data_IF_177809307344
#
_entry.id   IF_177809307344
#
_cell.length_a   1.000
_cell.length_b   1.000
_cell.length_c   1.000
_cell.angle_alpha   90.00
_cell.angle_beta   90.00
_cell.angle_gamma   90.00
#
_symmetry.space_group_name_H-M   'P 1'
#
loop_
_entity.id
_entity.type
_entity.pdbx_description
1 polymer ?
#
# COMPACT_ATOMS: atom_id res chain seq x y z
N UNK A 1 25.13 18.86 53.48
CA UNK A 1 24.74 17.93 52.82
C UNK A 1 22.86 17.61 52.72
N UNK A 2 22.23 18.28 52.12
CA UNK A 2 20.94 18.76 52.06
C UNK A 2 20.34 18.92 50.47
N UNK A 3 21.16 19.77 50.06
CA UNK A 3 20.77 20.70 48.30
C UNK A 3 21.08 19.21 47.43
N UNK A 4 21.87 18.60 47.70
CA UNK A 4 22.36 17.31 46.90
C UNK A 4 21.37 16.65 46.28
N UNK A 5 20.27 16.25 46.73
CA UNK A 5 19.06 15.11 47.03
C UNK A 5 17.97 15.70 46.30
N UNK A 6 17.80 17.39 45.81
CA UNK A 6 16.75 17.66 45.49
C UNK A 6 16.90 17.53 43.69
N UNK A 7 17.95 17.64 43.66
CA UNK A 7 18.13 18.10 42.03
C UNK A 7 18.41 16.93 41.35
N UNK A 8 18.58 15.52 41.17
CA UNK A 8 18.47 14.20 41.03
C UNK A 8 17.08 13.92 41.12
N UNK A 9 15.67 13.94 41.86
CA UNK A 9 14.58 14.19 41.46
C UNK A 9 13.63 15.28 40.59
N UNK A 10 14.10 16.34 40.30
CA UNK A 10 13.57 16.81 39.18
C UNK A 10 14.05 16.61 38.07
N UNK A 11 14.95 15.83 37.63
CA UNK A 11 15.52 15.19 36.31
C UNK A 11 14.66 14.13 35.77
N UNK A 12 13.93 13.61 36.52
CA UNK A 12 13.09 12.04 36.22
C UNK A 12 11.59 12.56 35.48
N UNK A 13 11.16 13.85 35.88
CA UNK A 13 9.47 14.27 35.68
C UNK A 13 9.90 14.83 34.10
N UNK A 14 11.03 15.08 33.45
CA UNK A 14 11.31 15.30 32.18
C UNK A 14 11.21 14.05 30.94
N UNK A 15 10.95 12.88 31.58
CA UNK A 15 10.17 11.74 30.73
C UNK A 15 9.04 12.12 29.93
N UNK A 16 9.31 12.83 29.13
CA UNK A 16 8.02 13.22 28.16
C UNK A 16 7.94 11.26 27.50
N UNK A 17 7.07 11.03 27.71
CA UNK A 17 6.36 9.81 26.95
C UNK A 17 5.92 10.38 25.34
N UNK A 18 6.98 10.01 24.92
CA UNK A 18 6.39 10.31 23.23
C UNK A 18 6.18 9.10 22.78
N UNK A 19 4.36 9.54 23.16
CA UNK A 19 3.36 8.44 22.93
C UNK A 19 4.08 8.10 21.47
N UNK A 20 4.67 7.01 21.04
CA UNK A 20 4.55 6.64 19.56
C UNK A 20 3.32 6.51 19.17
N UNK A 21 2.48 7.38 18.54
CA UNK A 21 1.25 7.39 18.43
C UNK A 21 0.65 6.37 17.50
N UNK A 22 0.51 5.09 17.54
CA UNK A 22 0.29 4.11 16.72
C UNK A 22 -0.73 4.42 15.61
N UNK A 23 -0.42 4.73 14.90
CA UNK A 23 -1.43 4.91 13.62
C UNK A 23 -1.40 3.64 12.50
N UNK A 24 -2.25 3.46 12.00
CA UNK A 24 -2.69 1.98 11.10
C UNK A 24 -1.62 3.17 9.73
N UNK A 25 -0.91 1.71 9.06
CA UNK A 25 -0.13 2.00 8.04
C UNK A 25 -0.84 2.81 6.90
N UNK A 26 -0.38 3.76 5.97
CA UNK A 26 -1.26 3.91 4.91
C UNK A 26 -0.62 3.06 3.89
N UNK A 27 -1.59 2.15 2.73
CA UNK A 27 -1.19 0.89 2.16
C UNK A 27 -1.95 1.36 0.78
N UNK A 28 -1.39 0.55 -0.01
CA UNK A 28 -1.79 0.42 -1.71
C UNK A 28 -1.25 -1.09 -1.79
N UNK A 29 -2.26 -1.97 -2.09
CA UNK A 29 -2.23 -3.11 -2.87
C UNK A 29 -1.98 -3.47 -3.88
N UNK A 30 -1.46 -3.22 -4.45
CA UNK A 30 -1.74 -3.82 -6.13
C UNK A 30 -1.51 -5.03 -6.75
N UNK A 31 -2.72 -5.46 -7.43
CA UNK A 31 -2.86 -7.57 -7.69
C UNK A 31 -2.75 -7.12 -9.15
N UNK A 32 -1.21 -7.62 -9.37
CA UNK A 32 -0.46 -7.42 -10.47
C UNK A 32 -1.35 -8.94 -11.41
N UNK A 33 -1.57 -8.31 -12.84
CA UNK A 33 -2.18 -9.45 -13.76
C UNK A 33 -0.86 -9.75 -14.60
N UNK A 34 -0.84 -10.98 -14.91
CA UNK A 34 0.49 -11.34 -16.23
C UNK A 34 -0.63 -10.91 -17.29
N UNK A 35 -0.03 -10.96 -18.90
CA UNK A 35 -0.38 -10.83 -19.93
C UNK A 35 -1.94 -11.84 -20.17
N UNK A 36 -2.10 -12.94 -19.43
CA UNK A 36 -2.94 -13.68 -19.60
C UNK A 36 -4.42 -12.84 -18.84
N UNK A 37 -4.24 -12.00 -17.94
CA UNK A 37 -4.99 -11.25 -16.46
C UNK A 37 -5.50 -12.42 -15.24
N UNK A 38 -4.07 -13.23 -15.69
CA UNK A 38 -4.00 -14.39 -14.45
C UNK A 38 -3.27 -13.82 -13.21
N UNK A 39 -3.44 -13.45 -12.41
CA UNK A 39 -2.84 -12.77 -10.78
C UNK A 39 -1.60 -13.23 -10.54
N UNK A 40 -0.66 -12.84 -10.80
CA UNK A 40 1.08 -12.91 -10.52
C UNK A 40 0.95 -13.87 -9.58
N UNK A 41 1.96 -15.26 -9.82
CA UNK A 41 2.21 -15.55 -8.02
C UNK A 41 3.09 -15.29 -6.97
N UNK A 42 3.34 -15.44 -5.93
CA UNK A 42 3.75 -15.02 -5.45
C UNK A 42 5.59 -14.86 -5.47
N UNK A 43 5.53 -15.95 -6.37
CA UNK A 43 7.33 -15.75 -6.49
C UNK A 43 7.42 -14.80 -7.82
N UNK A 44 6.26 -14.71 -8.35
CA UNK A 44 6.68 -13.81 -9.24
C UNK A 44 6.64 -12.40 -8.89
N UNK A 45 6.10 -12.00 -8.01
CA UNK A 45 5.88 -10.56 -7.23
C UNK A 45 7.22 -10.49 -6.70
N UNK A 46 7.49 -11.24 -5.97
CA UNK A 46 9.01 -11.64 -5.17
C UNK A 46 10.09 -11.11 -6.29
N UNK A 47 10.02 -11.60 -7.66
CA UNK A 47 10.68 -10.93 -8.34
C UNK A 47 10.53 -9.42 -9.22
N UNK A 48 9.48 -9.41 -9.18
CA UNK A 48 9.31 -7.79 -9.49
C UNK A 48 9.51 -6.41 -8.43
N UNK A 49 9.15 -7.37 -7.25
CA UNK A 49 9.67 -6.43 -5.92
C UNK A 49 10.96 -6.00 -5.86
N UNK A 50 11.72 -6.94 -6.39
CA UNK A 50 13.64 -7.28 -6.32
C UNK A 50 13.94 -6.26 -7.28
N UNK A 51 13.14 -6.22 -8.55
CA UNK A 51 13.73 -5.68 -9.70
C UNK A 51 12.96 -4.08 -9.58
N UNK A 52 12.73 -3.33 -8.23
CA UNK A 52 12.29 -1.80 -7.92
C UNK A 52 13.24 -1.44 -6.46
N UNK A 53 13.20 -0.25 -7.01
CA UNK A 53 14.40 0.47 -6.03
C UNK A 53 13.28 0.24 -4.29
N UNK A 54 14.17 0.48 -3.50
CA UNK A 54 13.43 0.34 -2.20
C UNK A 54 12.40 1.22 -1.70
N UNK A 55 12.03 2.27 -2.23
CA UNK A 55 10.97 2.88 -2.16
C UNK A 55 10.37 3.64 -3.43
N UNK A 56 9.14 3.37 -3.45
CA UNK A 56 8.24 5.14 -4.64
C UNK A 56 7.84 5.87 -3.17
N UNK A 57 8.47 7.49 -3.75
CA UNK A 57 8.21 8.52 -3.19
C UNK A 57 8.69 8.11 -1.61
N UNK A 58 7.44 7.98 -0.70
CA UNK A 58 7.46 7.68 0.87
C UNK A 58 7.03 6.29 1.29
N UNK A 59 6.86 5.34 0.06
CA UNK A 59 6.53 3.87 0.22
C UNK A 59 7.30 2.79 0.13
N UNK A 60 7.31 2.16 1.28
CA UNK A 60 8.10 1.03 1.60
C UNK A 60 7.64 0.22 0.39
N UNK A 61 7.92 -1.22 -0.25
CA UNK A 61 7.68 -2.27 -1.30
C UNK A 61 7.50 -3.26 -0.52
N UNK A 62 6.80 -4.06 -0.77
CA UNK A 62 6.80 -5.45 -0.01
C UNK A 62 5.84 -6.54 -0.65
N UNK A 63 5.99 -7.71 -1.03
CA UNK A 63 4.63 -8.80 -1.59
C UNK A 63 3.76 -9.18 0.06
N UNK A 64 2.76 -9.12 0.07
CA UNK A 64 1.56 -9.50 0.90
C UNK A 64 0.28 -10.06 0.36
N UNK A 65 -0.42 -10.71 0.99
CA UNK A 65 -1.75 -11.29 0.53
C UNK A 65 -2.71 -10.18 0.95
N UNK A 66 -3.62 -10.11 -0.06
CA UNK A 66 -5.28 -9.25 0.17
C UNK A 66 -6.18 -10.41 0.49
N UNK A 67 -6.84 -9.88 1.70
CA UNK A 67 -8.25 -10.94 1.96
C UNK A 67 -9.44 -10.24 1.21
N UNK A 68 -9.50 -11.52 0.29
CA UNK A 68 -11.26 -10.73 -0.64
C UNK A 68 -12.26 -11.79 0.35
N UNK A 69 -13.54 -11.06 -0.32
CA UNK A 69 -15.08 -11.86 0.11
C UNK A 69 -15.12 -12.25 -0.94
N UNK A 70 -15.99 -13.66 -1.23
CA UNK A 70 -16.21 -14.40 -2.10
C UNK A 70 -16.60 -13.63 -3.63
N UNK A 71 -17.00 -12.52 -3.48
CA UNK A 71 -17.61 -11.62 -4.52
C UNK A 71 -16.16 -11.08 -5.03
N UNK A 72 -15.07 -10.98 -4.71
CA UNK A 72 -13.95 -10.62 -5.06
C UNK A 72 -14.03 -9.18 -5.13
N UNK A 73 -14.42 -8.77 -4.99
CA UNK A 73 -14.78 -6.68 -5.10
C UNK A 73 -14.69 -6.18 -3.70
N UNK A 74 -14.57 -6.83 -2.49
CA UNK A 74 -15.30 -6.74 -1.50
C UNK A 74 -13.99 -7.29 -0.51
N UNK A 75 -12.96 -6.10 0.35
CA UNK A 75 -11.87 -7.17 1.01
C UNK A 75 -12.13 -6.85 2.68
N UNK A 76 -11.13 -7.65 3.23
CA UNK A 76 -10.40 -7.34 4.98
C UNK A 76 -9.59 -6.47 4.71
N UNK A 77 -10.06 -5.43 5.80
CA UNK A 77 -8.52 -5.01 6.58
C UNK A 77 -7.89 -6.12 7.17
N UNK A 78 -6.48 -5.82 7.36
CA UNK A 78 -5.49 -6.59 8.77
C UNK A 78 -6.11 -6.45 9.79
N UNK A 79 -7.11 -5.76 10.13
CA UNK A 79 -7.22 -5.82 11.32
C UNK A 79 -8.68 -6.49 11.64
N UNK A 80 -9.38 -6.64 10.32
CA UNK A 80 -10.21 -7.38 10.50
C UNK A 80 -10.85 -9.06 11.46
N UNK A 81 -11.44 -9.11 12.21
CA UNK A 81 -11.74 -10.33 13.13
C UNK A 81 -11.86 -11.88 11.64
N UNK A 82 -11.80 -11.35 10.54
CA UNK A 82 -12.38 -12.65 9.36
C UNK A 82 -11.09 -12.33 8.55
N UNK A 83 -10.07 -11.37 8.45
CA UNK A 83 -8.94 -11.22 7.90
C UNK A 83 -8.19 -12.68 7.41
N UNK A 84 -7.99 -13.03 8.01
CA UNK A 84 -7.71 -14.81 7.82
C UNK A 84 -8.61 -16.04 7.05
N UNK A 85 -9.97 -15.79 7.24
CA UNK A 85 -10.74 -16.44 6.67
C UNK A 85 -11.22 -16.69 4.96
N UNK A 86 -10.88 -14.81 4.97
CA UNK A 86 -11.02 -14.47 3.38
C UNK A 86 -9.94 -15.42 2.45
N UNK A 87 -10.13 -15.44 1.33
CA UNK A 87 -9.51 -15.53 -0.13
C UNK A 87 -8.54 -15.27 -0.14
N UNK A 88 -7.31 -15.04 0.13
CA UNK A 88 -6.06 -14.59 -0.08
C UNK A 88 -5.12 -14.73 -1.84
N UNK A 89 -5.40 -13.30 -2.09
CA UNK A 89 -4.50 -12.98 -3.43
C UNK A 89 -3.18 -12.18 -3.10
N UNK A 90 -2.28 -12.39 -3.87
CA UNK A 90 -0.82 -11.94 -3.11
C UNK A 90 -0.94 -10.43 -4.25
N UNK A 91 -0.20 -9.98 -3.59
CA UNK A 91 -0.65 -8.13 -4.14
C UNK A 91 1.49 -7.63 -3.96
N UNK A 92 1.63 -6.80 -4.93
CA UNK A 92 2.57 -5.66 -4.64
C UNK A 92 2.03 -4.65 -3.74
N UNK A 93 3.18 -4.62 -2.95
CA UNK A 93 2.12 -3.76 -1.47
C UNK A 93 3.12 -2.17 -1.19
N UNK A 94 2.16 -1.61 -1.60
CA UNK A 94 3.35 -0.25 -1.23
C UNK A 94 2.87 0.82 0.19
N UNK A 95 3.68 0.39 1.23
CA UNK A 95 3.17 1.03 2.51
C UNK A 95 4.37 2.31 3.19
N UNK A 96 3.60 3.14 3.62
CA UNK A 96 4.17 4.23 5.07
C UNK A 96 3.71 3.36 6.48
N UNK A 97 4.51 3.15 7.16
CA UNK A 97 4.05 2.88 8.29
C UNK A 97 4.84 3.70 9.47
N UNK A 98 5.96 4.70 9.25
CA UNK A 98 6.93 5.30 9.65
C UNK A 98 5.81 6.26 10.18
N UNK A 99 5.52 7.80 8.89
CA UNK A 99 4.15 8.80 9.54
C UNK A 99 2.95 7.94 9.24
N UNK A 100 2.84 7.13 9.16
CA UNK A 100 1.65 6.93 8.18
C UNK A 100 0.51 7.71 7.46
N UNK A 101 1.56 8.54 6.11
CA UNK A 101 1.45 9.50 4.92
C UNK A 101 1.93 8.81 4.24
N UNK A 102 0.91 9.04 2.80
CA UNK A 102 1.83 8.55 2.08
C UNK A 102 2.13 8.75 0.40
N UNK A 103 2.54 9.50 -0.34
CA UNK A 103 2.52 9.78 -1.84
C UNK A 103 3.11 9.09 -2.77
N UNK A 104 2.43 8.06 -3.25
CA UNK A 104 2.48 7.11 -4.40
C UNK A 104 2.35 7.37 -5.85
N UNK A 105 3.53 8.01 -6.02
CA UNK A 105 3.64 8.76 -7.86
C UNK A 105 4.05 6.97 -8.89
N UNK A 106 4.75 6.98 -9.52
CA UNK A 106 4.60 6.22 -10.35
C UNK A 106 5.97 4.66 -10.16
N UNK A 107 5.26 3.93 -10.80
CA UNK A 107 6.41 2.60 -10.82
C UNK A 107 6.72 2.13 -12.17
N UNK A 108 7.33 1.82 -12.88
CA UNK A 108 7.83 1.07 -13.50
C UNK A 108 8.12 -0.62 -13.34
N UNK A 109 7.03 -1.63 -14.04
CA UNK A 109 7.25 -3.13 -13.70
C UNK A 109 7.64 -3.34 -15.13
N UNK A 110 8.73 -4.65 -14.90
CA UNK A 110 9.32 -5.04 -16.10
C UNK A 110 8.94 -6.62 -15.44
N UNK A 111 8.19 -7.50 -16.71
CA UNK A 111 7.55 -8.62 -16.77
C UNK A 111 7.81 -9.10 -17.90
N UNK A 112 8.46 -10.24 -18.08
CA UNK A 112 8.63 -11.31 -19.16
C UNK A 112 9.31 -10.06 -20.48
N UNK A 113 10.25 -9.45 -20.43
CA UNK A 113 10.61 -8.44 -21.21
C UNK A 113 9.76 -7.11 -21.34
N UNK A 114 8.40 -7.14 -20.85
CA UNK A 114 7.58 -6.12 -21.26
C UNK A 114 7.93 -4.74 -20.07
N UNK A 115 7.57 -3.58 -20.58
CA UNK A 115 7.93 -2.73 -19.38
C UNK A 115 6.35 -1.96 -19.04
N UNK A 116 5.52 -1.95 -18.10
CA UNK A 116 4.40 -1.30 -17.73
C UNK A 116 4.84 -0.17 -16.95
N UNK A 117 4.50 1.19 -17.07
CA UNK A 117 4.44 2.24 -16.52
C UNK A 117 3.36 2.98 -15.86
N UNK A 118 2.95 2.65 -14.80
CA UNK A 118 2.25 2.53 -13.60
C UNK A 118 2.07 4.04 -13.22
N UNK A 119 1.23 4.86 -13.59
CA UNK A 119 1.07 6.10 -12.70
C UNK A 119 0.37 6.29 -11.28
N UNK A 120 0.31 6.24 -10.45
CA UNK A 120 -1.25 6.01 -9.34
C UNK A 120 -1.19 7.49 -8.86
N UNK A 121 -0.15 8.24 -8.56
CA UNK A 121 -0.44 9.50 -8.11
C UNK A 121 -1.49 9.87 -6.64
N UNK A 122 -1.44 9.25 -6.08
CA UNK A 122 -2.07 9.06 -4.55
C UNK A 122 -1.61 9.49 -3.52
N UNK A 123 -2.24 10.04 -2.63
CA UNK A 123 -2.10 10.59 -1.51
C UNK A 123 -2.78 9.77 -0.58
N UNK A 124 -2.20 9.63 0.61
CA UNK A 124 -3.39 9.12 1.61
C UNK A 124 -2.89 9.84 2.95
N UNK A 125 -3.34 10.53 3.60
CA UNK A 125 -3.62 11.46 4.29
C UNK A 125 -3.58 10.69 5.82
N UNK A 126 -2.74 10.88 7.11
CA UNK A 126 -3.19 9.84 8.16
C UNK A 126 -4.00 10.04 9.06
N UNK A 127 -5.19 11.10 8.58
CA UNK A 127 -6.28 10.82 9.10
C UNK A 127 -7.23 9.84 8.26
N UNK A 128 -6.81 9.31 6.75
CA UNK A 128 -7.99 9.00 6.19
C UNK A 128 -8.17 7.95 6.38
N UNK A 129 -9.83 7.59 6.05
CA UNK A 129 -10.53 6.47 6.50
C UNK A 129 -10.24 5.02 5.14
N UNK A 130 -10.02 5.82 4.21
CA UNK A 130 -10.05 4.53 3.06
C UNK A 130 -8.36 4.49 2.90
N UNK A 131 -7.74 4.37 3.75
CA UNK A 131 -5.94 4.56 3.89
C UNK A 131 -5.13 3.52 3.34
N UNK A 132 -6.25 2.11 3.41
CA UNK A 132 -5.64 1.10 2.70
C UNK A 132 -6.32 0.70 0.99
N UNK A 133 -5.38 0.73 0.44
CA UNK A 133 -6.48 1.05 -0.89
C UNK A 133 -6.24 -0.53 -1.12
N UNK A 134 -7.26 -1.38 -2.27
CA UNK A 134 -6.94 -2.30 -2.89
C UNK A 134 -7.04 -2.09 -4.35
N UNK A 135 -6.25 -1.88 -5.30
CA UNK A 135 -5.98 -1.45 -6.96
C UNK A 135 -5.77 -2.79 -7.70
N UNK A 136 -7.02 -3.39 -8.32
CA UNK A 136 -7.10 -4.56 -9.66
C UNK A 136 -5.68 -3.70 -10.82
N UNK A 137 -5.08 -4.77 -11.72
CA UNK A 137 -4.32 -4.20 -12.35
C UNK A 137 -4.97 -4.47 -13.95
N UNK A 138 -4.24 -3.40 -15.05
CA UNK A 138 -5.19 -4.27 -16.48
C UNK A 138 -3.90 -5.64 -16.39
N UNK A 139 -4.48 -6.44 -17.59
CA UNK A 139 -3.30 -7.32 -17.98
C UNK A 139 -1.74 -6.72 -18.78
N UNK A 140 -0.88 -7.68 -18.31
CA UNK A 140 0.14 -7.28 -18.27
C UNK A 140 0.53 -7.09 -19.92
N UNK A 141 1.31 -5.35 -19.84
CA UNK A 141 1.55 -5.27 -21.37
C UNK A 141 1.74 -3.92 -21.34
N UNK A 142 3.00 -3.89 -22.49
CA UNK A 142 3.72 -2.54 -22.71
C UNK A 142 3.00 -0.87 -22.45
N UNK A 143 3.23 -0.22 -22.15
CA UNK A 143 2.68 1.05 -22.03
C UNK A 143 2.80 2.25 -20.95
N UNK A 144 2.30 3.22 -21.13
CA UNK A 144 2.52 4.11 -19.68
C UNK A 144 0.34 4.09 -19.52
N UNK A 145 0.38 4.01 -18.35
CA UNK A 145 -1.37 3.81 -18.24
C UNK A 145 -1.41 4.56 -16.55
N UNK A 146 -2.45 5.67 -16.35
CA UNK A 146 -2.78 6.48 -15.28
C UNK A 146 -3.59 5.72 -14.24
N UNK A 147 -3.92 5.96 -13.22
CA UNK A 147 -4.85 5.66 -12.26
C UNK A 147 -6.10 7.02 -12.52
N UNK A 148 -7.34 6.76 -12.91
CA UNK A 148 -8.11 7.89 -12.55
C UNK A 148 -9.02 7.47 -11.78
N UNK A 149 -9.13 8.45 -10.91
CA UNK A 149 -9.94 7.95 -9.30
C UNK A 149 -11.03 9.27 -8.93
N UNK A 150 -11.71 10.01 -10.68
CA UNK A 150 -12.43 10.95 -10.55
C UNK A 150 -13.43 10.53 -9.68
N UNK A 151 -14.10 9.41 -10.34
CA UNK A 151 -15.57 8.73 -10.05
C UNK A 151 -15.13 7.79 -8.74
N UNK A 152 -14.43 7.51 -7.98
CA UNK A 152 -14.60 6.86 -7.00
C UNK A 152 -14.85 6.84 -5.74
N UNK A 153 -15.55 6.25 -4.92
CA UNK A 153 -16.66 6.97 -4.20
C UNK A 153 -16.00 6.68 -2.51
N UNK A 154 -14.66 6.25 -2.56
CA UNK A 154 -14.24 6.14 -1.35
C UNK A 154 -14.70 5.03 0.04
N UNK A 155 -15.23 3.74 -0.56
CA UNK A 155 -15.42 2.68 -0.07
C UNK A 155 -14.55 2.41 0.41
N UNK A 156 -13.92 2.17 1.72
CA UNK A 156 -13.07 1.59 2.68
C UNK A 156 -12.43 0.23 1.83
N UNK A 157 -13.77 -0.59 1.93
CA UNK A 157 -13.34 -1.83 2.11
C UNK A 157 -13.66 -2.74 0.21
N UNK A 158 -13.38 -1.68 -0.98
CA UNK A 158 -13.66 -2.04 -2.22
C UNK A 158 -13.22 -1.78 -3.15
N UNK A 159 -12.70 -3.24 -4.02
CA UNK A 159 -11.38 -3.18 -5.23
C UNK A 159 -11.61 -1.64 -5.67
N UNK A 160 -10.58 -0.77 -5.78
CA UNK A 160 -10.73 0.31 -7.42
C UNK A 160 -10.31 -0.75 -8.37
N UNK A 161 -11.05 -0.95 -9.65
CA UNK A 161 -11.15 -2.20 -10.14
C UNK A 161 -10.24 -1.70 -11.52
N UNK A 162 -10.00 -2.31 -12.22
CA UNK A 162 -8.83 -2.37 -13.49
C UNK A 162 -9.09 -1.43 -14.39
N UNK A 163 -10.92 -0.91 -14.58
CA UNK A 163 -11.23 0.22 -15.32
C UNK A 163 -10.74 1.70 -15.05
N UNK A 164 -10.44 1.99 -13.71
CA UNK A 164 -10.19 2.89 -13.38
C UNK A 164 -8.69 3.13 -14.10
N UNK A 165 -7.89 2.49 -14.88
CA UNK A 165 -6.59 2.90 -15.90
C UNK A 165 -6.84 3.05 -17.10
N UNK A 166 -6.13 4.31 -17.02
CA UNK A 166 -6.75 5.20 -18.10
C UNK A 166 -4.94 5.03 -19.12
N UNK A 167 -5.48 4.39 -20.12
CA UNK A 167 -3.80 4.19 -20.99
C UNK A 167 -3.33 4.95 -22.21
N UNK A 168 -2.36 5.47 -23.12
CA UNK A 168 -2.12 6.57 -23.74
C UNK A 168 -1.43 7.58 -23.15
N UNK A 169 -1.56 7.98 -21.91
CA UNK A 169 -0.62 8.93 -21.06
C UNK A 169 0.69 9.33 -21.92
N UNK A 170 0.88 10.24 -22.84
CA UNK A 170 2.03 10.54 -23.63
C UNK A 170 2.88 11.49 -22.36
#
# INVERSE_FOLDING_TARGET
MRVAIALTFLLLLLCKCTYAQSCNPAVVSYIVRDEKGQILSRADLDSLAKQLPEAIGDAGILVNDVSFLADKQTYYWPEDAKFDTGTKSPALVFANAGNCIMHLGEVTLTYHGKKMRLIFNIDINRNQDDRRLVIDSLRFQEGTFQLDLTDWNHARDKLITATHWKGNVR
#
